data_IF_281125514702
#
_entry.id   IF_281125514702
#
_cell.length_a   1.000
_cell.length_b   1.000
_cell.length_c   1.000
_cell.angle_alpha   90.00
_cell.angle_beta   90.00
_cell.angle_gamma   90.00
#
_symmetry.space_group_name_H-M   'P 1'
#
loop_
_entity.id
_entity.type
_entity.pdbx_description
1 polymer ?
#
# COMPACT_ATOMS: atom_id res chain seq x y z
N UNK A 1 -17.81 6.21 32.07
CA UNK A 1 -16.99 4.63 31.68
C UNK A 1 -17.60 4.37 29.99
N UNK A 2 -18.75 4.88 29.41
CA UNK A 2 -19.15 3.97 28.33
C UNK A 2 -18.97 4.87 27.40
N UNK A 3 -18.28 6.41 27.43
CA UNK A 3 -17.53 7.12 26.17
C UNK A 3 -16.22 7.18 25.73
N UNK A 4 -15.51 7.06 27.33
CA UNK A 4 -14.14 6.49 27.19
C UNK A 4 -13.54 4.91 26.99
N UNK A 5 -14.75 3.89 26.49
CA UNK A 5 -14.76 3.02 25.77
C UNK A 5 -14.95 2.94 24.62
N UNK A 6 -15.94 3.84 23.89
CA UNK A 6 -16.17 4.35 22.61
C UNK A 6 -14.89 4.97 22.03
N UNK A 7 -14.06 5.51 22.87
CA UNK A 7 -13.48 6.51 22.19
C UNK A 7 -11.84 5.77 22.16
N UNK A 8 -11.91 4.32 23.39
CA UNK A 8 -10.70 3.49 23.03
C UNK A 8 -10.69 2.80 21.89
N UNK A 9 -12.31 1.82 21.43
CA UNK A 9 -12.45 1.46 20.59
C UNK A 9 -12.25 1.72 19.03
N UNK A 10 -12.53 3.34 19.26
CA UNK A 10 -12.37 4.02 17.78
C UNK A 10 -10.72 4.10 17.80
N UNK A 11 -10.25 4.22 18.93
CA UNK A 11 -8.85 4.51 18.34
C UNK A 11 -8.19 3.11 17.97
N UNK A 12 -8.48 1.97 18.85
CA UNK A 12 -8.28 0.84 18.35
C UNK A 12 -8.68 0.26 16.76
N UNK A 13 -9.81 0.96 16.31
CA UNK A 13 -10.08 0.86 14.98
C UNK A 13 -9.21 1.36 13.86
N UNK A 14 -8.02 2.33 14.15
CA UNK A 14 -7.43 2.87 13.10
C UNK A 14 -6.03 1.57 13.04
N UNK A 15 -6.76 1.29 11.97
CA UNK A 15 -5.24 0.17 11.42
C UNK A 15 -4.05 0.75 10.23
N UNK A 16 -3.22 0.75 10.05
CA UNK A 16 -2.65 1.19 9.08
C UNK A 16 -3.39 0.95 8.10
N UNK A 17 -3.00 2.38 7.18
CA UNK A 17 -3.79 2.45 6.14
C UNK A 17 -2.52 1.98 4.79
N UNK A 18 -3.00 0.46 4.12
CA UNK A 18 -1.75 0.42 3.17
C UNK A 18 -2.57 0.64 1.65
N UNK A 19 -1.98 0.81 1.07
CA UNK A 19 -2.33 1.67 -0.48
C UNK A 19 -2.06 -0.10 -1.44
N UNK A 20 -1.00 -0.67 -1.26
CA UNK A 20 -1.19 -2.12 -1.32
C UNK A 20 -2.06 -3.26 -1.30
N UNK A 21 -3.18 -3.73 -2.42
CA UNK A 21 -3.59 -4.72 -1.91
C UNK A 21 -3.15 -6.12 -1.28
N UNK A 22 -3.90 -6.99 -0.31
CA UNK A 22 -3.44 -8.10 -0.66
C UNK A 22 -3.02 -9.19 -1.40
N UNK A 23 -4.21 -9.05 -2.77
CA UNK A 23 -4.02 -9.80 -4.28
C UNK A 23 -2.96 -8.81 -4.98
N UNK A 24 -2.01 -8.13 -4.55
CA UNK A 24 -1.23 -7.67 -5.06
C UNK A 24 0.09 -8.08 -4.93
N UNK A 25 -0.17 -8.53 -3.43
CA UNK A 25 1.65 -9.11 -2.39
C UNK A 25 1.96 -10.64 -3.43
N UNK A 26 3.31 -10.36 -3.73
CA UNK A 26 3.71 -12.19 -4.08
C UNK A 26 3.64 -12.99 -3.06
N UNK A 27 4.37 -14.19 -3.52
CA UNK A 27 4.90 -15.11 -2.53
C UNK A 27 5.68 -15.58 -2.02
N UNK A 28 6.43 -15.33 -2.65
CA UNK A 28 7.99 -14.77 -2.22
C UNK A 28 8.38 -13.89 -1.56
N UNK A 29 8.64 -13.30 -0.15
CA UNK A 29 8.87 -12.58 1.01
C UNK A 29 9.68 -11.75 -0.24
N UNK A 30 10.48 -12.29 -0.60
CA UNK A 30 11.93 -11.13 -0.82
C UNK A 30 11.76 -10.44 -2.14
N UNK A 31 11.03 -11.16 -2.90
CA UNK A 31 10.90 -10.29 -4.29
C UNK A 31 9.60 -9.55 -3.45
N UNK A 32 8.78 -9.66 -2.87
CA UNK A 32 7.61 -8.65 -2.46
C UNK A 32 8.18 -7.69 -1.98
N UNK A 33 9.70 -7.89 -0.63
CA UNK A 33 10.31 -6.44 -0.32
C UNK A 33 11.06 -5.92 -1.52
N UNK A 34 11.50 -6.87 -2.43
CA UNK A 34 12.26 -5.58 -3.39
C UNK A 34 10.78 -4.57 -4.28
N UNK A 35 9.81 -5.38 -4.50
CA UNK A 35 8.49 -4.54 -5.56
C UNK A 35 8.37 -3.54 -4.64
N UNK A 36 8.19 -3.83 -3.43
CA UNK A 36 7.77 -2.51 -2.33
C UNK A 36 8.73 -1.29 -2.21
N UNK A 37 10.16 -1.89 -2.25
CA UNK A 37 11.19 -0.83 -2.10
C UNK A 37 11.45 -0.19 -3.99
N UNK A 38 11.02 -0.76 -4.76
CA UNK A 38 11.08 0.28 -6.35
C UNK A 38 9.69 1.10 -6.11
N UNK A 39 8.43 0.49 -5.69
CA UNK A 39 7.38 1.10 -5.69
C UNK A 39 7.51 2.72 -4.56
N UNK A 40 8.60 2.05 -3.31
CA UNK A 40 8.33 3.53 -2.67
C UNK A 40 9.09 4.77 -3.29
N UNK A 41 9.99 4.48 -4.88
CA UNK A 41 10.90 5.37 -4.96
C UNK A 41 10.17 5.60 -6.88
N UNK A 42 9.13 5.19 -6.93
CA UNK A 42 8.30 5.73 -8.22
C UNK A 42 7.15 6.44 -8.19
N UNK A 43 7.28 7.22 -8.72
CA UNK A 43 6.36 8.73 -8.14
C UNK A 43 5.26 8.56 -9.43
N UNK A 44 4.16 8.58 -9.03
CA UNK A 44 3.35 9.06 -9.83
C UNK A 44 2.48 10.56 -9.95
N UNK A 45 2.58 11.13 -11.12
CA UNK A 45 2.34 12.27 -11.55
C UNK A 45 0.85 12.97 -11.11
N UNK A 46 0.01 11.90 -11.44
CA UNK A 46 -1.64 11.48 -11.66
C UNK A 46 -1.48 11.35 -10.02
N UNK A 47 -1.54 10.82 -9.41
CA UNK A 47 -1.24 10.62 -7.98
C UNK A 47 -0.73 11.60 -7.02
N UNK A 48 -0.80 13.09 -7.18
CA UNK A 48 -0.44 13.76 -6.72
C UNK A 48 1.28 13.24 -5.98
N UNK A 49 1.89 13.45 -7.14
CA UNK A 49 3.67 12.89 -6.82
C UNK A 49 3.90 12.38 -5.59
N UNK A 50 2.61 11.00 -5.55
CA UNK A 50 3.12 10.31 -4.31
C UNK A 50 3.98 9.13 -5.20
N UNK A 51 4.14 8.64 -4.33
CA UNK A 51 5.14 7.23 -4.51
C UNK A 51 3.88 5.97 -5.13
N UNK A 52 4.08 5.25 -5.90
CA UNK A 52 2.79 4.18 -6.30
C UNK A 52 2.61 2.92 -4.99
N UNK A 53 3.89 3.06 -4.45
CA UNK A 53 3.64 1.85 -2.98
C UNK A 53 2.37 2.84 -1.71
N UNK A 54 2.41 4.38 -2.11
CA UNK A 54 1.51 5.00 -1.37
C UNK A 54 -0.10 5.29 -1.16
N UNK A 55 0.06 5.61 -2.87
CA UNK A 55 -0.81 5.67 -4.03
C UNK A 55 -2.17 4.86 -3.81
N UNK A 56 -3.17 4.72 -3.65
CA UNK A 56 -4.45 4.06 -3.95
C UNK A 56 -5.10 4.17 -5.15
N UNK A 57 -4.31 5.33 -6.11
CA UNK A 57 -4.75 5.31 -7.50
C UNK A 57 -4.75 4.52 -8.19
N UNK A 58 -5.80 4.58 -9.30
CA UNK A 58 -6.25 3.45 -9.67
C UNK A 58 -4.22 3.14 -10.91
N UNK A 59 -4.10 3.94 -11.29
CA UNK A 59 -2.77 4.12 -12.31
C UNK A 59 -1.71 3.85 -11.22
N UNK A 60 -1.81 4.18 -10.14
CA UNK A 60 -0.86 3.24 -9.28
C UNK A 60 -0.65 2.27 -8.86
N UNK A 61 -1.84 1.39 -8.95
CA UNK A 61 -2.04 0.15 -8.74
C UNK A 61 -1.84 -0.77 -10.04
N UNK A 62 -1.59 -0.27 -11.27
CA UNK A 62 -1.62 -0.87 -12.29
C UNK A 62 0.04 -0.78 -12.41
N UNK A 63 0.71 0.00 -11.70
CA UNK A 63 1.94 0.19 -11.95
C UNK A 63 2.56 -0.49 -10.75
N UNK A 64 2.10 -0.93 -9.81
CA UNK A 64 2.47 -1.55 -8.95
C UNK A 64 2.36 -2.73 -9.45
N UNK A 65 1.73 -3.00 -10.19
CA UNK A 65 1.08 -5.21 -10.60
C UNK A 65 1.94 -5.05 -11.59
N UNK A 66 2.89 -4.00 -12.38
CA UNK A 66 3.68 -4.07 -13.16
C UNK A 66 4.61 -4.46 -12.64
N UNK A 67 5.34 -3.12 -12.04
CA UNK A 67 6.69 -3.99 -11.10
C UNK A 67 6.83 -5.42 -10.65
N UNK A 68 6.22 -5.79 -10.13
CA UNK A 68 5.70 -7.31 -9.58
C UNK A 68 5.87 -8.53 -11.05
N UNK A 69 4.97 -7.80 -11.81
CA UNK A 69 5.33 -8.34 -13.21
C UNK A 69 6.31 -8.89 -13.73
N UNK A 70 6.98 -7.84 -13.43
CA UNK A 70 8.52 -8.06 -14.14
C UNK A 70 9.71 -8.65 -13.01
N UNK A 71 9.54 -8.22 -12.00
CA UNK A 71 10.13 -9.21 -10.80
C UNK A 71 10.43 -10.44 -10.86
N UNK A 72 9.16 -11.18 -11.02
CA UNK A 72 8.52 -12.81 -10.67
C UNK A 72 9.55 -13.34 -12.02
#
# INVERSE_FOLDING_TARGET
>A
MKRLFAILVLLLSFGPAFAVNPDEVLDDPALEARARGISEHLRCLVCQNQSIDDSDAELARDLRLLVRERLV
#
